data_IF_212573338687
#
_entry.id   IF_212573338687
#
_cell.length_a   1.000
_cell.length_b   1.000
_cell.length_c   1.000
_cell.angle_alpha   90.00
_cell.angle_beta   90.00
_cell.angle_gamma   90.00
#
_symmetry.space_group_name_H-M   'P 1'
#
loop_
_entity.id
_entity.type
_entity.pdbx_description
1 polymer ?
#
# COMPACT_ATOMS: atom_id res chain seq x y z
N UNK A 1 23.96 4.54 20.62
CA UNK A 1 24.28 5.90 21.02
C UNK A 1 23.12 6.56 19.43
N UNK A 2 22.60 7.47 19.33
CA UNK A 2 21.63 7.99 19.06
C UNK A 2 22.01 8.88 17.79
N UNK A 3 21.69 8.80 16.39
CA UNK A 3 21.78 9.22 15.51
C UNK A 3 20.27 10.63 14.78
N UNK A 4 20.15 11.56 14.81
CA UNK A 4 19.48 12.46 14.67
C UNK A 4 19.84 12.89 13.64
N UNK A 5 19.19 13.54 12.39
CA UNK A 5 19.68 13.53 10.96
C UNK A 5 19.77 15.34 11.19
N UNK A 6 20.73 15.75 10.81
CA UNK A 6 20.83 16.96 10.61
C UNK A 6 20.84 17.23 9.47
N UNK A 7 20.26 18.76 8.69
CA UNK A 7 19.93 19.35 7.49
C UNK A 7 21.58 19.57 6.74
N UNK A 8 22.16 19.66 5.85
CA UNK A 8 22.93 20.17 5.10
C UNK A 8 23.78 21.52 4.90
N UNK A 9 24.44 21.25 5.72
CA UNK A 9 25.79 22.94 5.58
C UNK A 9 27.00 22.57 4.46
N UNK A 10 26.70 23.25 3.70
CA UNK A 10 27.86 23.88 2.73
C UNK A 10 29.18 22.89 2.61
N UNK A 11 29.48 22.63 0.99
CA UNK A 11 31.01 22.45 0.83
C UNK A 11 31.73 23.38 1.20
N UNK A 12 32.77 22.82 1.34
CA UNK A 12 34.18 23.54 1.46
C UNK A 12 35.27 22.18 1.22
N UNK A 13 36.24 22.29 0.72
CA UNK A 13 37.49 21.65 0.42
C UNK A 13 37.56 20.43 0.51
N UNK A 14 37.90 19.79 -0.34
CA UNK A 14 39.09 18.33 -0.74
C UNK A 14 39.28 16.97 0.13
N UNK A 15 39.68 16.39 -0.50
CA UNK A 15 39.69 15.29 -0.82
C UNK A 15 38.56 13.79 -0.57
N UNK A 16 37.93 12.99 -1.59
CA UNK A 16 37.43 11.85 -1.22
C UNK A 16 37.95 10.84 -0.75
N UNK A 17 38.13 10.57 0.40
CA UNK A 17 38.03 9.11 1.01
C UNK A 17 37.29 8.50 0.44
N UNK A 18 37.69 7.21 -0.26
CA UNK A 18 36.37 6.40 -0.03
C UNK A 18 36.03 5.79 1.25
N UNK A 19 34.67 5.93 1.34
CA UNK A 19 33.96 5.30 2.51
C UNK A 19 34.28 4.24 2.42
N UNK A 20 35.17 3.73 2.99
CA UNK A 20 35.09 2.05 2.89
C UNK A 20 33.86 1.02 3.63
N UNK A 21 32.96 0.09 2.47
CA UNK A 21 31.77 -0.19 3.50
C UNK A 21 32.51 -0.65 4.71
N UNK A 22 31.90 -0.54 5.35
CA UNK A 22 31.85 -1.24 6.96
C UNK A 22 30.78 -2.41 6.30
N UNK A 23 31.00 -3.97 6.09
CA UNK A 23 30.51 -4.89 6.64
C UNK A 23 30.14 -5.24 7.25
N UNK A 24 28.98 -5.11 7.45
CA UNK A 24 28.26 -5.79 9.48
C UNK A 24 28.64 -6.64 9.54
N UNK A 25 29.35 -7.05 10.81
CA UNK A 25 29.78 -8.17 11.06
C UNK A 25 28.58 -9.19 11.44
N UNK A 26 28.85 -10.37 11.08
CA UNK A 26 27.43 -11.69 10.80
C UNK A 26 27.03 -11.98 12.09
N UNK A 27 27.74 -11.45 12.76
CA UNK A 27 27.83 -12.21 14.20
C UNK A 27 27.57 -11.74 15.55
N UNK A 28 27.38 -10.45 15.30
CA UNK A 28 26.82 -9.55 16.63
C UNK A 28 25.04 -10.35 16.93
N UNK A 29 24.78 -10.08 18.38
CA UNK A 29 23.46 -10.57 18.07
C UNK A 29 22.52 -9.77 18.30
N UNK A 30 21.59 -9.42 17.14
CA UNK A 30 20.62 -8.38 17.14
C UNK A 30 20.66 -7.30 18.26
N UNK A 31 20.81 -6.43 18.08
CA UNK A 31 20.46 -5.03 19.16
C UNK A 31 19.09 -5.47 19.67
N UNK A 32 19.09 -5.13 21.14
CA UNK A 32 17.56 -5.59 21.83
C UNK A 32 16.37 -4.29 20.95
N UNK A 33 15.64 -5.00 20.56
CA UNK A 33 14.71 -4.44 19.28
C UNK A 33 13.83 -3.25 20.31
N UNK A 34 13.96 -1.69 19.79
CA UNK A 34 12.64 -1.14 19.95
C UNK A 34 11.41 -1.09 20.02
N UNK A 35 10.78 -1.53 20.07
CA UNK A 35 9.02 -2.38 19.70
C UNK A 35 8.68 -0.61 18.70
N UNK A 36 8.79 0.40 19.52
CA UNK A 36 8.50 1.63 18.82
C UNK A 36 8.60 1.98 17.69
N UNK A 37 9.99 1.91 17.62
CA UNK A 37 11.13 1.65 16.05
C UNK A 37 10.29 0.86 15.33
N UNK A 38 10.34 -0.37 15.80
CA UNK A 38 10.04 -1.70 14.46
C UNK A 38 8.21 -1.31 14.50
N UNK A 39 7.33 -0.65 15.15
CA UNK A 39 6.45 -0.46 14.88
C UNK A 39 6.06 0.48 13.93
N UNK A 40 7.18 1.34 14.00
CA UNK A 40 6.97 2.55 13.24
C UNK A 40 7.29 2.22 11.70
N UNK A 41 8.42 1.51 11.61
CA UNK A 41 9.11 1.16 10.37
C UNK A 41 7.64 -0.14 9.60
N UNK A 42 7.35 -1.05 10.75
CA UNK A 42 6.29 -1.79 10.14
C UNK A 42 4.98 -1.01 9.21
N UNK A 43 4.33 -0.42 10.29
CA UNK A 43 3.14 0.83 9.67
C UNK A 43 3.76 1.55 8.66
N UNK A 44 4.76 1.85 8.07
CA UNK A 44 5.21 3.01 7.37
C UNK A 44 4.04 3.96 6.36
N UNK A 45 3.44 4.89 7.63
CA UNK A 45 3.18 6.01 7.80
C UNK A 45 3.62 7.06 6.75
N UNK A 46 3.28 7.87 5.79
CA UNK A 46 3.56 8.00 4.47
C UNK A 46 3.58 9.55 4.91
N UNK A 47 5.36 9.68 5.67
CA UNK A 47 5.69 10.52 5.93
C UNK A 47 6.97 11.17 5.17
N UNK A 48 7.85 10.00 5.25
CA UNK A 48 8.97 9.96 4.36
C UNK A 48 8.88 9.11 3.04
N UNK A 49 8.93 9.54 2.15
CA UNK A 49 8.93 8.82 0.14
C UNK A 49 10.81 7.92 0.21
N UNK A 50 10.54 6.60 0.53
CA UNK A 50 11.48 5.78 0.42
C UNK A 50 11.90 5.87 -1.62
N UNK A 51 12.93 6.72 -1.99
CA UNK A 51 13.43 6.10 -2.98
C UNK A 51 14.09 5.36 -3.87
N UNK A 52 14.22 4.34 -4.30
CA UNK A 52 15.10 3.08 -4.64
C UNK A 52 15.75 3.57 -5.83
N UNK A 53 16.26 2.40 -6.29
CA UNK A 53 17.20 2.58 -7.86
C UNK A 53 15.80 2.53 -9.32
N UNK A 54 14.87 2.51 -8.57
CA UNK A 54 13.56 2.02 -9.30
C UNK A 54 13.85 3.22 -10.47
N UNK A 55 13.30 2.43 -11.71
CA UNK A 55 13.81 2.76 -12.96
C UNK A 55 15.28 3.53 -13.27
N UNK A 56 16.51 2.84 -12.67
CA UNK A 56 17.43 3.74 -12.97
C UNK A 56 17.63 2.10 -14.05
N UNK A 57 18.73 2.25 -15.19
CA UNK A 57 19.14 1.72 -15.85
C UNK A 57 20.60 2.44 -16.85
N UNK A 58 21.37 2.05 -17.24
CA UNK A 58 22.53 2.29 -18.38
C UNK A 58 21.60 3.08 -19.23
N UNK A 59 22.86 4.00 -19.59
CA UNK A 59 21.84 4.99 -20.99
C UNK A 59 21.48 4.51 -22.13
N UNK A 60 21.96 3.24 -22.17
CA UNK A 60 21.78 2.77 -23.58
C UNK A 60 20.90 1.86 -23.48
N UNK A 61 20.10 1.23 -22.49
CA UNK A 61 18.92 0.84 -22.59
C UNK A 61 17.73 1.40 -22.49
N UNK A 62 16.64 0.67 -22.94
CA UNK A 62 15.42 1.49 -22.90
C UNK A 62 14.45 0.52 -22.55
N UNK A 63 13.55 0.98 -21.47
CA UNK A 63 12.54 0.20 -20.71
C UNK A 63 10.97 0.47 -21.41
N UNK A 64 10.85 -1.33 -21.64
CA UNK A 64 10.48 -1.80 -22.69
C UNK A 64 8.75 -2.09 -21.87
N UNK A 65 8.74 -2.51 -21.00
CA UNK A 65 7.71 -2.34 -20.15
C UNK A 65 8.10 -3.12 -18.70
N UNK A 66 6.85 -2.64 -17.58
CA UNK A 66 6.88 -2.95 -16.34
C UNK A 66 5.43 -3.49 -15.50
N UNK A 67 5.90 -3.99 -14.15
CA UNK A 67 4.79 -4.97 -13.84
C UNK A 67 4.80 -4.26 -12.14
N UNK A 68 4.05 -4.13 -11.92
CA UNK A 68 4.00 -3.42 -10.51
C UNK A 68 2.39 -4.39 -9.52
N UNK A 69 3.19 -4.80 -8.69
CA UNK A 69 2.31 -6.05 -7.58
C UNK A 69 2.26 -4.93 -6.46
N UNK A 70 1.12 -4.48 -5.88
CA UNK A 70 1.12 -3.63 -5.06
C UNK A 70 0.07 -4.47 -3.71
N UNK A 71 0.21 -4.07 -2.38
CA UNK A 71 -0.54 -4.54 -1.65
C UNK A 71 -1.63 -3.52 -1.50
N UNK A 72 -2.79 -3.48 -0.70
CA UNK A 72 -3.31 -2.44 -0.17
C UNK A 72 -3.19 -1.45 0.76
N UNK A 73 -3.28 -0.42 0.47
CA UNK A 73 -2.88 0.43 2.09
C UNK A 73 -3.02 0.27 3.03
N UNK A 74 -2.80 1.19 4.05
CA UNK A 74 -3.33 1.13 5.41
C UNK A 74 -4.87 0.88 5.55
N UNK A 75 -5.14 0.24 7.02
CA UNK A 75 -6.67 -0.14 6.69
C UNK A 75 -7.26 -0.42 7.97
N UNK A 76 -8.52 -0.14 8.41
CA UNK A 76 -8.97 -0.40 9.87
C UNK A 76 -8.60 -1.69 10.26
N UNK A 77 -8.40 -2.58 11.40
CA UNK A 77 -8.17 -3.62 11.83
C UNK A 77 -9.02 -4.54 11.29
N UNK A 78 -8.81 -5.66 10.96
CA UNK A 78 -9.40 -6.97 10.24
C UNK A 78 -10.14 -7.88 12.07
N UNK A 79 -9.51 -7.22 12.75
CA UNK A 79 -9.67 -7.99 14.08
C UNK A 79 -9.50 -6.98 15.55
N UNK A 80 -10.70 -7.15 16.05
CA UNK A 80 -10.27 -6.60 17.28
C UNK A 80 -9.47 -7.19 18.54
N UNK A 81 -9.09 -6.38 19.25
CA UNK A 81 -8.26 -6.85 20.81
C UNK A 81 -9.54 -7.12 21.27
N UNK A 82 -9.99 -8.42 22.48
CA UNK A 82 -10.74 -8.11 23.12
C UNK A 82 -10.45 -7.85 24.23
N UNK A 83 -11.70 -6.95 24.67
CA UNK A 83 -12.04 -6.02 25.83
C UNK A 83 -11.43 -5.05 25.47
N UNK A 84 -10.76 -4.52 24.15
CA UNK A 84 -10.66 -3.03 24.04
C UNK A 84 -11.50 -2.28 23.47
N UNK A 85 -11.94 -0.94 23.63
CA UNK A 85 -12.59 0.04 22.94
C UNK A 85 -12.41 -0.39 21.38
N UNK A 86 -13.35 0.45 20.47
CA UNK A 86 -12.85 0.14 19.24
C UNK A 86 -12.22 1.46 19.16
N UNK A 87 -10.92 1.43 17.77
CA UNK A 87 -10.15 2.35 17.78
C UNK A 87 -10.97 3.78 17.50
N UNK A 88 -10.72 4.80 17.63
CA UNK A 88 -11.39 5.98 17.09
C UNK A 88 -10.51 6.11 15.99
N UNK A 89 -10.92 5.65 14.62
CA UNK A 89 -10.09 5.72 12.89
C UNK A 89 -11.83 5.68 11.98
N UNK A 90 -11.45 6.70 11.82
CA UNK A 90 -12.36 7.17 10.85
C UNK A 90 -11.81 6.79 9.06
N UNK A 91 -12.82 6.26 8.44
CA UNK A 91 -12.62 6.24 7.00
C UNK A 91 -13.25 7.11 5.62
N UNK A 92 -13.28 8.61 6.45
CA UNK A 92 -13.62 9.90 5.45
C UNK A 92 -12.36 10.68 5.26
N UNK A 93 -12.64 10.70 3.61
CA UNK A 93 -11.57 11.65 3.20
C UNK A 93 -11.66 12.98 3.73
N UNK A 94 -10.86 13.42 4.27
CA UNK A 94 -10.83 14.62 4.77
C UNK A 94 -9.23 15.54 4.34
N UNK A 95 -9.13 16.26 3.47
CA UNK A 95 -8.05 16.93 3.06
C UNK A 95 -6.85 18.10 3.97
N UNK A 96 -7.97 18.65 4.74
CA UNK A 96 -6.96 19.42 5.39
C UNK A 96 -6.51 18.19 6.52
N UNK A 97 -7.35 16.97 7.27
CA UNK A 97 -6.75 15.97 7.97
C UNK A 97 -5.15 15.33 7.68
N UNK A 98 -4.35 15.21 8.57
CA UNK A 98 -2.86 14.53 8.45
C UNK A 98 -3.10 13.20 8.45
N UNK A 99 -2.52 12.15 7.78
CA UNK A 99 -1.34 12.23 6.86
C UNK A 99 -2.50 12.97 5.19
N UNK A 100 -2.20 14.06 4.81
CA UNK A 100 -2.75 14.58 3.51
C UNK A 100 -2.02 14.23 2.13
N UNK A 101 -2.08 14.39 0.76
CA UNK A 101 -1.79 14.52 -0.26
C UNK A 101 -2.11 16.08 -0.87
N UNK A 102 -1.44 16.71 -1.72
CA UNK A 102 -1.64 18.20 -2.25
C UNK A 102 -2.85 17.44 -3.39
N UNK A 103 -2.68 15.87 -3.79
CA UNK A 103 -4.09 15.93 -4.97
C UNK A 103 -5.59 15.30 -4.27
N UNK A 104 -5.15 15.08 -3.07
CA UNK A 104 -6.29 13.84 -2.30
C UNK A 104 -7.87 14.46 -2.67
N UNK A 105 -8.20 16.12 -2.19
CA UNK A 105 -9.60 16.77 -3.19
C UNK A 105 -9.57 16.26 -4.65
N UNK A 106 -8.38 17.04 -5.35
CA UNK A 106 -8.64 16.22 -6.96
C UNK A 106 -9.32 14.95 -7.10
N UNK A 107 -8.60 13.96 -6.68
CA UNK A 107 -9.17 12.52 -6.17
C UNK A 107 -10.38 12.33 -6.10
N UNK A 108 -11.15 12.76 -4.66
CA UNK A 108 -11.84 12.51 -4.43
C UNK A 108 -13.24 13.29 -5.16
N UNK A 109 -12.85 13.71 -6.37
CA UNK A 109 -13.54 15.21 -6.82
C UNK A 109 -13.21 13.76 -8.34
N UNK A 110 -12.46 13.35 -8.63
CA UNK A 110 -12.88 12.44 -9.91
C UNK A 110 -12.53 11.28 -9.54
N UNK A 111 -13.14 10.39 -8.64
CA UNK A 111 -13.36 8.97 -8.12
C UNK A 111 -14.78 9.20 -7.79
N UNK A 112 -15.76 10.19 -7.60
CA UNK A 112 -17.12 10.78 -7.82
C UNK A 112 -17.71 10.97 -8.95
N UNK A 113 -16.93 10.49 -9.86
CA UNK A 113 -17.64 11.07 -11.43
C UNK A 113 -17.31 9.31 -11.97
N UNK A 114 -16.98 8.74 -11.32
CA UNK A 114 -16.57 7.11 -12.02
C UNK A 114 -17.63 6.02 -12.16
N UNK A 115 -18.86 6.71 -12.16
CA UNK A 115 -19.89 5.25 -13.21
C UNK A 115 -19.66 5.26 -14.08
N UNK A 116 -18.44 5.51 -14.95
CA UNK A 116 -18.34 5.24 -16.62
C UNK A 116 -17.26 4.17 -16.82
N UNK A 117 -16.85 3.64 -15.59
CA UNK A 117 -15.42 2.95 -16.18
C UNK A 117 -16.58 1.28 -16.52
N UNK A 118 -15.16 0.43 -16.83
CA UNK A 118 -15.56 -0.56 -17.19
C UNK A 118 -15.39 -1.50 -16.49
N UNK A 119 -16.05 -2.22 -15.07
CA UNK A 119 -15.28 -2.95 -14.31
C UNK A 119 -16.12 -4.33 -14.23
N UNK A 120 -15.28 -5.47 -14.03
CA UNK A 120 -15.64 -6.52 -14.48
C UNK A 120 -16.45 -6.67 -13.05
N UNK A 121 -17.97 -7.61 -13.08
CA UNK A 121 -18.53 -8.24 -12.44
C UNK A 121 -18.89 -7.76 -10.79
N UNK A 122 -18.14 -8.23 -10.36
CA UNK A 122 -18.19 -7.82 -8.63
C UNK A 122 -17.43 -6.95 -8.08
N UNK A 123 -16.24 -5.68 -8.60
CA UNK A 123 -16.07 -4.66 -8.53
C UNK A 123 -16.78 -3.46 -8.95
N UNK A 124 -17.75 -3.98 -10.17
CA UNK A 124 -18.70 -2.62 -10.12
C UNK A 124 -20.05 -2.05 -9.25
N UNK A 125 -19.82 -2.85 -8.20
CA UNK A 125 -20.68 -2.69 -7.10
C UNK A 125 -19.71 -1.88 -5.65
N UNK A 126 -18.31 -2.02 -5.39
CA UNK A 126 -17.52 -1.75 -4.55
C UNK A 126 -17.53 -0.24 -4.92
N UNK A 127 -17.52 0.42 -3.91
CA UNK A 127 -17.17 2.28 -3.72
C UNK A 127 -15.92 2.55 -4.23
N UNK A 128 -15.83 3.48 -4.92
CA UNK A 128 -14.16 3.62 -5.82
C UNK A 128 -13.33 4.63 -4.29
N UNK A 129 -13.63 4.87 -3.12
CA UNK A 129 -12.88 5.25 -2.01
C UNK A 129 -13.57 5.06 -0.60
N UNK A 130 -13.23 5.44 0.16
CA UNK A 130 -13.48 5.13 1.55
C UNK A 130 -14.18 7.30 1.83
N UNK A 131 -15.47 6.53 2.73
CA UNK A 131 -16.38 7.73 2.75
C UNK A 131 -16.95 7.73 3.97
N UNK A 132 -16.68 6.59 4.99
CA UNK A 132 -17.32 6.24 6.39
C UNK A 132 -16.84 6.99 7.43
N UNK A 133 -17.75 7.77 8.51
CA UNK A 133 -16.98 8.30 9.48
C UNK A 133 -16.60 6.92 10.81
N UNK A 134 -17.60 5.96 10.14
CA UNK A 134 -17.22 4.60 10.98
C UNK A 134 -16.82 3.38 10.38
N UNK A 135 -15.51 3.45 10.46
CA UNK A 135 -14.88 2.25 9.53
C UNK A 135 -15.62 0.71 9.58
N UNK A 136 -16.18 0.06 9.01
CA UNK A 136 -16.21 -1.63 8.76
C UNK A 136 -14.40 -2.21 8.66
N UNK A 137 -14.71 -3.22 9.28
CA UNK A 137 -13.75 -4.10 9.48
C UNK A 137 -12.65 -3.84 8.16
N UNK A 138 -11.50 -3.87 7.70
CA UNK A 138 -11.09 -3.83 7.16
C UNK A 138 -10.78 -2.94 5.73
N UNK A 139 -11.53 -1.65 5.94
CA UNK A 139 -12.01 -0.95 5.16
C UNK A 139 -10.47 -0.01 4.88
N UNK A 140 -10.02 0.56 3.98
CA UNK A 140 -9.01 1.47 3.54
C UNK A 140 -8.94 2.59 4.39
N UNK A 141 -8.61 2.91 5.15
CA UNK A 141 -8.25 4.58 6.20
C UNK A 141 -7.71 5.28 4.90
N UNK A 142 -7.72 7.00 5.32
CA UNK A 142 -7.25 8.08 4.72
C UNK A 142 -5.96 8.26 4.21
N UNK A 143 -4.87 7.43 5.62
CA UNK A 143 -3.53 7.23 5.69
C UNK A 143 -3.48 5.94 4.31
N UNK A 144 -4.16 5.05 4.04
CA UNK A 144 -4.13 4.07 3.01
C UNK A 144 -4.10 4.88 1.80
N UNK A 145 -4.93 5.96 1.78
CA UNK A 145 -5.54 6.16 0.45
C UNK A 145 -3.74 7.28 0.10
N UNK A 146 -3.40 7.95 1.00
CA UNK A 146 -2.11 9.12 0.62
C UNK A 146 -0.79 8.13 0.63
N UNK A 147 -0.54 6.98 0.85
CA UNK A 147 0.52 6.12 0.84
C UNK A 147 0.51 5.72 -0.74
N UNK A 148 -0.89 5.59 -1.29
CA UNK A 148 -1.03 5.23 -2.75
C UNK A 148 -1.14 6.29 -3.46
N UNK A 149 -1.62 7.71 -3.23
CA UNK A 149 -1.28 8.69 -4.26
C UNK A 149 0.15 9.36 -3.90
N UNK A 150 0.76 8.76 -2.94
CA UNK A 150 2.42 8.95 -3.05
C UNK A 150 3.38 7.97 -4.04
N UNK A 151 3.19 6.61 -3.40
CA UNK A 151 3.32 6.00 -4.66
C UNK A 151 3.11 5.94 -6.13
N UNK A 152 1.98 6.11 -6.43
CA UNK A 152 1.52 6.56 -8.09
C UNK A 152 2.15 7.83 -8.41
N UNK A 153 1.89 9.10 -7.34
CA UNK A 153 3.50 9.86 -8.11
C UNK A 153 4.95 9.35 -8.37
N UNK A 154 5.20 9.33 -7.18
CA UNK A 154 6.82 8.65 -7.37
C UNK A 154 6.65 7.94 -8.95
N UNK A 155 5.91 6.70 -9.52
CA UNK A 155 5.68 6.20 -10.57
C UNK A 155 5.34 6.81 -12.01
N UNK A 156 4.93 7.88 -11.83
CA UNK A 156 4.99 8.93 -12.45
C UNK A 156 5.86 9.45 -12.83
N UNK A 157 6.87 10.09 -12.05
CA UNK A 157 7.80 10.81 -12.33
C UNK A 157 8.86 9.73 -12.96
N UNK A 158 9.13 8.38 -12.57
CA UNK A 158 10.22 7.51 -13.27
C UNK A 158 9.67 7.17 -14.31
N UNK A 159 8.04 6.53 -14.86
CA UNK A 159 7.81 6.17 -16.41
C UNK A 159 6.82 6.87 -17.03
N UNK A 160 6.52 8.00 -16.21
CA UNK A 160 5.84 8.70 -17.45
C UNK A 160 6.99 9.85 -17.88
N UNK A 161 7.58 10.57 -16.71
CA UNK A 161 8.11 11.36 -16.99
C UNK A 161 9.26 11.72 -17.83
N UNK A 162 10.25 10.78 -16.87
CA UNK A 162 11.47 10.27 -17.23
C UNK A 162 11.53 9.22 -18.72
N UNK A 163 11.43 7.92 -18.42
CA UNK A 163 11.25 7.18 -19.22
C UNK A 163 10.27 7.22 -20.23
N UNK A 164 8.94 8.04 -20.34
CA UNK A 164 8.24 8.20 -21.91
C UNK A 164 7.36 7.04 -21.81
N UNK A 165 7.31 6.08 -20.77
CA UNK A 165 6.48 4.84 -21.21
C UNK A 165 5.09 4.20 -21.95
N UNK A 166 4.60 5.54 -21.17
CA UNK A 166 3.26 5.38 -21.99
C UNK A 166 3.08 6.49 -23.19
N UNK A 167 2.84 6.42 -24.33
CA UNK A 167 2.69 7.66 -25.64
C UNK A 167 1.33 8.23 -24.44
N UNK A 168 1.68 9.97 -25.86
CA UNK A 168 0.43 10.45 -25.55
C UNK A 168 -1.09 10.33 -25.37
N UNK A 169 -1.22 9.41 -26.42
CA UNK A 169 -2.32 8.63 -27.39
C UNK A 169 -2.62 7.25 -26.28
N UNK A 170 -2.10 6.98 -25.22
CA UNK A 170 -2.52 5.39 -24.99
C UNK A 170 -4.05 4.96 -25.36
N UNK A 171 -3.85 3.58 -24.97
CA UNK A 171 -5.15 2.90 -25.59
C UNK A 171 -5.44 2.21 -24.23
N UNK A 172 -6.03 1.61 -23.82
CA UNK A 172 -6.02 0.35 -23.17
C UNK A 172 -5.64 -0.92 -23.42
N UNK A 173 -4.86 -1.21 -24.37
CA UNK A 173 -4.32 -2.09 -24.75
C UNK A 173 -2.58 -1.65 -24.15
N UNK A 174 -2.40 -0.75 -23.41
CA UNK A 174 -1.01 -0.33 -23.36
C UNK A 174 -0.98 -0.41 -21.69
N UNK A 175 -2.39 -0.57 -20.79
CA UNK A 175 -2.46 -0.34 -19.68
C UNK A 175 -3.35 -1.62 -18.85
N UNK A 176 -2.68 -2.70 -18.44
CA UNK A 176 -3.60 -3.72 -17.68
C UNK A 176 -3.58 -3.25 -15.92
N UNK A 177 -4.78 -3.57 -15.63
CA UNK A 177 -5.10 -3.09 -14.46
C UNK A 177 -5.82 -4.72 -13.84
N UNK A 178 -5.63 -5.04 -12.36
CA UNK A 178 -6.62 -6.14 -12.02
C UNK A 178 -6.02 -5.88 -10.74
N UNK A 179 -7.35 -6.36 -9.82
CA UNK A 179 -7.41 -6.16 -8.20
C UNK A 179 -8.50 -7.56 -8.07
N UNK A 180 -7.95 -7.83 -6.75
CA UNK A 180 -9.68 -8.52 -5.94
C UNK A 180 -10.18 -7.99 -5.54
N UNK A 181 -11.39 -8.49 -5.51
CA UNK A 181 -12.65 -7.86 -4.90
C UNK A 181 -12.82 -7.99 -4.01
N UNK A 182 -11.85 -7.07 -2.85
CA UNK A 182 -12.02 -6.02 -2.06
C UNK A 182 -12.26 -4.64 -2.25
N UNK A 183 -13.04 -4.05 -1.27
CA UNK A 183 -13.35 -2.59 -1.85
C UNK A 183 -11.38 -2.13 -1.37
N UNK A 184 -10.97 -2.36 -0.13
CA UNK A 184 -9.65 -1.71 0.11
C UNK A 184 -9.01 -2.06 -1.29
N UNK A 185 -8.66 -2.88 -2.14
CA UNK A 185 -7.62 -3.08 -2.90
C UNK A 185 -7.96 -2.77 -4.49
N UNK A 186 -9.30 -2.01 -4.66
CA UNK A 186 -9.81 -1.49 -5.82
C UNK A 186 -9.74 0.20 -5.69
N UNK A 187 -10.01 0.35 -3.96
CA UNK A 187 -9.36 1.98 -4.33
C UNK A 187 -8.01 2.15 -3.90
N UNK A 188 -7.11 1.31 -3.41
CA UNK A 188 -5.71 1.18 -3.58
C UNK A 188 -5.07 1.48 -4.63
N UNK A 189 -6.01 0.46 -5.70
CA UNK A 189 -5.69 0.58 -6.57
C UNK A 189 -5.66 2.30 -7.64
N UNK A 190 -6.48 2.62 -7.75
CA UNK A 190 -7.58 3.89 -7.87
C UNK A 190 -6.61 5.15 -7.61
N UNK A 191 -6.52 4.87 -6.42
CA UNK A 191 -5.59 5.94 -5.80
C UNK A 191 -4.32 6.24 -6.55
N UNK A 192 -3.74 4.92 -6.32
CA UNK A 192 -2.13 4.81 -7.13
C UNK A 192 -2.24 5.30 -8.60
N UNK A 193 -3.20 5.06 -9.70
CA UNK A 193 -3.55 5.29 -10.28
C UNK A 193 -4.15 6.65 -11.18
N UNK A 194 -4.43 7.38 -9.89
CA UNK A 194 -5.08 8.61 -10.24
C UNK A 194 -3.85 9.80 -10.55
N UNK A 195 -2.57 9.67 -9.27
CA UNK A 195 -1.79 10.04 -9.55
C UNK A 195 -0.42 9.82 -9.96
N UNK A 196 -0.57 8.30 -10.98
CA UNK A 196 -0.10 8.03 -11.69
C UNK A 196 0.06 8.39 -13.55
N UNK A 197 -1.16 8.77 -13.27
CA UNK A 197 -2.31 9.19 -14.77
C UNK A 197 -3.76 9.65 -14.45
N UNK A 198 -2.92 11.53 -13.61
CA UNK A 198 -4.20 12.61 -13.39
C UNK A 198 -5.19 12.63 -14.53
N UNK A 199 -6.12 12.81 -13.90
CA UNK A 199 -7.84 12.82 -14.74
C UNK A 199 -7.84 12.05 -16.36
N UNK A 200 -6.94 10.37 -15.49
CA UNK A 200 -7.51 9.31 -17.01
C UNK A 200 -9.17 9.62 -16.91
N UNK A 201 -9.54 9.05 -18.68
CA UNK A 201 -10.47 8.79 -19.49
C UNK A 201 -10.96 7.52 -18.03
N UNK A 202 -11.82 7.11 -17.71
CA UNK A 202 -13.14 5.90 -17.08
C UNK A 202 -12.98 4.89 -18.21
N UNK A 203 -13.51 5.65 -19.62
CA UNK A 203 -13.96 4.65 -20.76
C UNK A 203 -12.70 4.12 -20.63
N UNK A 204 -11.09 4.46 -20.74
CA UNK A 204 -9.91 4.14 -21.29
C UNK A 204 -9.49 2.78 -19.92
N UNK A 205 -10.17 2.86 -18.99
CA UNK A 205 -9.95 2.21 -17.65
C UNK A 205 -11.13 0.91 -17.62
N UNK A 206 -9.77 -0.19 -17.94
CA UNK A 206 -10.63 -1.41 -17.27
C UNK A 206 -9.95 -2.37 -16.25
N UNK A 207 -10.47 -2.49 -15.14
CA UNK A 207 -10.19 -3.02 -14.06
C UNK A 207 -10.58 -4.86 -14.22
N UNK A 208 -9.68 -5.50 -14.08
CA UNK A 208 -10.14 -6.96 -14.08
C UNK A 208 -10.24 -7.56 -12.59
N UNK A 209 -11.21 -8.15 -12.69
CA UNK A 209 -11.36 -9.17 -11.33
C UNK A 209 -10.20 -10.31 -11.03
N UNK A 210 -9.80 -10.15 -10.25
CA UNK A 210 -9.05 -11.54 -9.54
C UNK A 210 -9.62 -12.54 -8.34
N UNK A 211 -9.71 -13.54 -8.56
CA UNK A 211 -10.13 -14.30 -7.48
C UNK A 211 -9.11 -14.55 -6.43
N UNK A 212 -8.08 -14.62 -6.56
CA UNK A 212 -6.94 -15.11 -5.38
C UNK A 212 -6.01 -13.78 -5.54
N UNK A 213 -5.08 -13.90 -4.71
CA UNK A 213 -4.10 -13.08 -4.51
C UNK A 213 -2.77 -13.40 -4.82
N UNK A 214 -2.82 -14.54 -5.66
CA UNK A 214 -1.47 -15.43 -6.89
C UNK A 214 -2.35 -14.21 -8.10
N UNK A 215 -2.96 -13.75 -8.83
CA UNK A 215 -3.50 -13.01 -10.18
C UNK A 215 -3.29 -14.12 -11.37
N UNK A 216 -3.39 -15.07 -10.72
CA UNK A 216 -3.59 -16.45 -11.31
C UNK A 216 -4.45 -16.40 -12.86
N UNK A 217 -5.84 -15.50 -12.94
CA UNK A 217 -6.55 -15.68 -13.66
C UNK A 217 -7.11 -17.06 -13.73
N UNK A 218 -7.44 -17.89 -14.60
CA UNK A 218 -7.95 -19.32 -14.88
C UNK A 218 -7.13 -20.07 -15.29
N UNK A 219 -5.86 -19.58 -15.45
CA UNK A 219 -4.76 -20.69 -15.47
C UNK A 219 -3.58 -21.64 -14.58
N UNK A 220 -3.84 -20.65 -13.19
CA UNK A 220 -3.24 -21.40 -11.93
C UNK A 220 -4.37 -21.58 -11.15
N UNK A 221 -5.83 -21.82 -11.64
CA UNK A 221 -6.51 -22.36 -10.48
C UNK A 221 -6.49 -23.64 -9.92
N UNK A 222 -6.70 -23.45 -9.15
CA UNK A 222 -6.34 -24.95 -8.19
C UNK A 222 -7.54 -25.23 -6.84
N UNK A 223 -8.37 -25.84 -7.20
CA UNK A 223 -9.60 -25.55 -6.31
C UNK A 223 -9.11 -26.21 -4.95
N UNK A 224 -8.02 -27.20 -5.08
CA UNK A 224 -7.46 -28.47 -3.96
C UNK A 224 -6.87 -27.71 -3.30
N UNK A 225 -5.69 -26.80 -3.90
CA UNK A 225 -5.41 -25.61 -3.09
C UNK A 225 -5.90 -24.83 -2.06
N UNK A 226 -7.12 -24.24 -2.61
CA UNK A 226 -8.17 -23.59 -2.05
C UNK A 226 -8.73 -24.31 -0.90
N UNK A 227 -9.29 -24.91 -1.11
CA UNK A 227 -9.78 -26.09 0.10
C UNK A 227 -8.93 -25.94 1.43
N UNK A 228 -7.16 -26.85 1.03
CA UNK A 228 -6.57 -27.19 1.63
C UNK A 228 -6.45 -25.49 2.50
N UNK A 229 -5.95 -24.44 1.94
CA UNK A 229 -5.90 -23.01 2.56
C UNK A 229 -6.78 -23.02 3.61
N UNK A 230 -8.02 -22.99 3.49
CA UNK A 230 -9.04 -22.52 3.60
C UNK A 230 -9.31 -23.81 5.05
N UNK A 231 -8.95 -25.11 5.15
CA UNK A 231 -8.77 -25.55 6.32
C UNK A 231 -7.47 -25.95 7.26
N UNK A 232 -6.25 -25.00 7.02
CA UNK A 232 -5.36 -24.28 7.53
C UNK A 232 -5.45 -23.21 8.35
N UNK A 233 -6.38 -21.70 7.43
CA UNK A 233 -7.07 -21.06 8.19
C UNK A 233 -7.99 -21.36 9.47
N UNK A 234 -9.07 -22.07 9.29
CA UNK A 234 -9.78 -22.77 10.16
C UNK A 234 -8.84 -23.21 11.44
N UNK A 235 -7.97 -24.24 11.06
CA UNK A 235 -7.35 -24.70 12.16
C UNK A 235 -6.20 -23.94 12.78
N UNK A 236 -5.90 -22.85 12.04
CA UNK A 236 -5.05 -21.61 12.96
C UNK A 236 -5.59 -20.80 13.61
N UNK A 237 -6.80 -20.34 13.60
CA UNK A 237 -8.05 -19.58 14.06
C UNK A 237 -8.46 -20.61 15.36
N UNK A 238 -8.57 -21.83 14.88
CA UNK A 238 -8.79 -22.89 16.07
C UNK A 238 -7.90 -22.67 17.80
N UNK A 239 -6.58 -22.57 16.94
CA UNK A 239 -5.18 -22.78 17.53
C UNK A 239 -5.08 -21.88 18.78
N UNK A 240 -5.27 -20.41 17.91
CA UNK A 240 -5.17 -19.13 18.19
C UNK A 240 -6.52 -18.79 19.26
N UNK A 241 -7.77 -19.39 19.30
CA UNK A 241 -8.84 -18.68 20.09
C UNK A 241 -8.23 -20.48 21.30
N UNK A 242 -7.40 -21.50 21.36
CA UNK A 242 -7.55 -22.22 22.51
C UNK A 242 -5.90 -21.55 23.17
N UNK A 243 -5.42 -20.89 23.04
CA UNK A 243 -4.41 -20.35 23.11
C UNK A 243 -3.89 -19.61 24.61
N UNK A 244 -4.08 -20.39 26.03
CA UNK A 244 -4.55 -19.38 27.21
C UNK A 244 -3.31 -18.51 27.77
N UNK A 245 -2.60 -18.54 27.16
CA UNK A 245 -1.51 -18.02 27.11
C UNK A 245 -1.52 -16.49 26.16
N UNK A 246 -2.16 -16.52 24.91
CA UNK A 246 -2.78 -15.36 23.82
C UNK A 246 -3.55 -14.75 24.19
N UNK A 247 -4.48 -15.21 25.25
CA UNK A 247 -5.92 -15.01 25.61
C UNK A 247 -5.09 -14.12 27.03
N UNK A 248 -4.32 -14.26 27.91
CA UNK A 248 -4.00 -13.60 29.01
C UNK A 248 -3.10 -12.18 28.26
N UNK A 249 -2.10 -12.46 27.27
CA UNK A 249 -1.54 -11.30 26.66
C UNK A 249 -2.86 -10.27 26.20
N UNK A 250 -3.69 -11.01 25.18
CA UNK A 250 -4.62 -9.59 25.02
C UNK A 250 -5.19 -9.39 26.57
N UNK A 251 -5.70 -9.71 27.28
CA UNK A 251 -6.02 -8.77 28.44
C UNK A 251 -4.55 -8.13 28.97
N UNK A 252 -3.67 -8.34 28.78
CA UNK A 252 -2.39 -7.57 29.41
C UNK A 252 -2.26 -6.10 28.43
N UNK A 253 -2.40 -6.30 27.18
CA UNK A 253 -2.51 -5.92 26.31
C UNK A 253 -3.76 -4.84 26.33
N UNK A 254 -5.44 -4.89 26.61
CA UNK A 254 -6.24 -4.17 27.16
C UNK A 254 -6.55 -3.17 28.08
N UNK A 255 -5.30 -3.87 29.15
CA UNK A 255 -4.95 -2.98 30.31
C UNK A 255 -4.22 -1.68 29.51
N UNK A 256 -3.59 -1.66 29.22
CA UNK A 256 -2.47 -0.71 28.16
C UNK A 256 -3.39 0.23 27.60
N UNK A 257 -4.11 -0.78 26.42
CA UNK A 257 -4.91 0.37 25.56
C UNK A 257 -6.16 1.09 25.83
N UNK A 258 -6.69 0.48 26.81
CA UNK A 258 -8.34 0.80 27.53
C UNK A 258 -9.10 0.35 26.77
#
# INVERSE_FOLDING_TARGET
VHLIPVNPVREDGLNPKSRKRIMPDLLTEPPAIDPIYEAQVYCNVPSIAERSMEGHAPHYFKLVSVQVLIRHGDRYPLYAIPKTKRPDIDCMLVPSRKPSHPQLEAFIKHMSKGSAAQMDGSLSSLPHFPSHSLCEMGELTQTGVVQHLRNGQLLREIYINKHKLLPSDWTAKQLYLETTGKSRTLQSALALLYTFLPDFDWKKINMRHQWSTIFCSGSCDCPMRNHYLEEEQRRQYSLRVKNSNLEKIYVDMAKIVG
#
